data_IF_266784991887
#
_entry.id   IF_266784991887
#
_cell.length_a   1.000
_cell.length_b   1.000
_cell.length_c   1.000
_cell.angle_alpha   90.00
_cell.angle_beta   90.00
_cell.angle_gamma   90.00
#
_symmetry.space_group_name_H-M   'P 1'
#
loop_
_entity.id
_entity.type
_entity.pdbx_description
1 polymer ?
#
# COMPACT_ATOMS: atom_id res chain seq x y z
N UNK A 1 -7.43 5.44 1.02
CA UNK A 1 -6.27 5.67 1.27
C UNK A 1 -5.94 7.49 1.74
N UNK A 2 -7.08 7.74 2.61
CA UNK A 2 -6.99 9.33 2.89
C UNK A 2 -6.19 9.34 4.08
N UNK A 3 -6.00 9.04 5.02
CA UNK A 3 -5.35 8.72 6.61
C UNK A 3 -3.97 9.77 6.59
N UNK A 4 -2.80 10.15 5.81
CA UNK A 4 -1.81 10.75 5.43
C UNK A 4 -2.72 12.15 5.36
N UNK A 5 -2.23 12.34 3.81
CA UNK A 5 -2.60 13.54 3.42
C UNK A 5 -3.93 14.63 3.44
N UNK A 6 -5.21 13.57 4.10
CA UNK A 6 -6.42 13.89 4.30
C UNK A 6 -6.85 14.43 5.87
N UNK A 7 -6.35 13.35 6.83
CA UNK A 7 -6.92 13.89 7.79
C UNK A 7 -6.28 14.04 8.55
N UNK A 8 -4.59 14.20 8.68
CA UNK A 8 -3.55 15.42 9.08
C UNK A 8 -3.47 16.43 8.23
N UNK A 9 -3.81 16.88 7.52
CA UNK A 9 -3.76 18.24 6.31
C UNK A 9 -2.21 18.17 6.53
N UNK A 10 -1.24 17.19 6.67
CA UNK A 10 0.21 17.65 6.57
C UNK A 10 0.52 17.34 5.30
N UNK A 11 1.52 18.56 5.13
CA UNK A 11 2.11 18.14 3.57
C UNK A 11 2.83 17.18 3.18
N UNK A 12 2.83 16.61 1.75
CA UNK A 12 3.58 15.25 2.08
C UNK A 12 4.55 15.33 2.42
N UNK A 13 5.93 16.78 2.24
CA UNK A 13 7.65 15.77 3.40
C UNK A 13 6.90 16.37 4.30
N UNK A 14 6.17 17.07 5.24
CA UNK A 14 6.08 16.49 6.60
C UNK A 14 5.44 15.16 6.97
N UNK A 15 4.39 14.98 5.90
CA UNK A 15 4.41 13.44 6.65
C UNK A 15 5.16 12.33 6.45
N UNK A 16 5.97 12.55 5.22
CA UNK A 16 7.22 11.67 5.07
C UNK A 16 8.18 11.91 6.19
N UNK A 17 8.58 13.12 6.62
CA UNK A 17 9.95 13.38 7.59
C UNK A 17 9.26 12.96 9.22
N UNK A 18 8.18 12.68 9.60
CA UNK A 18 7.24 12.23 10.87
C UNK A 18 8.21 10.61 11.12
N UNK A 19 8.59 10.49 12.75
CA UNK A 19 8.67 8.67 12.97
C UNK A 19 7.39 8.65 12.93
N UNK A 20 7.56 6.75 12.61
CA UNK A 20 6.96 5.99 12.93
C UNK A 20 5.64 6.39 14.31
N UNK A 21 6.56 6.28 15.49
CA UNK A 21 6.06 6.98 16.71
C UNK A 21 5.01 8.36 16.40
N UNK A 22 5.26 9.40 15.79
CA UNK A 22 4.60 10.29 15.87
C UNK A 22 3.45 10.03 14.73
N UNK A 23 3.75 9.32 13.56
CA UNK A 23 2.69 8.68 12.93
C UNK A 23 1.68 8.15 13.75
N UNK A 24 1.62 7.30 14.89
CA UNK A 24 0.70 6.48 15.65
C UNK A 24 0.61 7.48 16.31
N UNK A 25 1.07 8.38 17.21
CA UNK A 25 0.53 9.55 17.95
C UNK A 25 -0.74 10.20 17.34
N UNK A 26 -0.43 10.53 16.22
CA UNK A 26 -1.23 11.13 15.12
C UNK A 26 -2.11 11.04 14.58
N UNK A 27 -2.20 9.60 14.49
CA UNK A 27 -2.99 8.52 13.98
C UNK A 27 -4.99 8.69 14.94
N UNK A 28 -4.28 8.52 16.41
CA UNK A 28 -4.85 8.87 17.17
C UNK A 28 -5.23 6.83 17.41
N UNK A 29 -6.07 6.28 18.46
CA UNK A 29 -6.37 5.00 18.49
C UNK A 29 -6.61 4.33 17.50
N UNK A 30 -5.59 3.30 16.96
CA UNK A 30 -6.20 2.31 15.76
C UNK A 30 -6.66 1.42 16.42
N UNK A 31 -7.88 1.36 15.74
CA UNK A 31 -8.57 0.21 15.80
C UNK A 31 -8.40 -1.12 15.31
N UNK A 32 -8.58 -1.94 16.29
CA UNK A 32 -7.96 -3.00 15.80
C UNK A 32 -8.82 -4.27 15.50
N UNK A 33 -8.38 -3.61 13.53
CA UNK A 33 -8.91 -4.57 12.55
C UNK A 33 -7.95 -5.45 12.34
N UNK A 34 -9.07 -6.79 12.70
CA UNK A 34 -7.94 -7.97 11.85
C UNK A 34 -7.85 -7.86 10.74
N UNK A 35 -6.79 -7.79 10.01
CA UNK A 35 -7.03 -7.91 8.22
C UNK A 35 -7.53 -8.89 7.87
N UNK A 36 -8.02 -8.74 6.85
CA UNK A 36 -8.77 -9.97 6.03
C UNK A 36 -8.23 -11.12 5.84
N UNK A 37 -8.72 -12.65 6.37
CA UNK A 37 -8.52 -13.82 6.51
C UNK A 37 -8.82 -14.17 4.70
N UNK A 38 -7.87 -15.31 4.33
CA UNK A 38 -7.60 -15.30 3.50
C UNK A 38 -8.32 -15.47 2.62
N UNK A 39 -9.85 -16.03 2.51
CA UNK A 39 -10.65 -16.21 1.68
C UNK A 39 -11.61 -14.75 1.84
N UNK A 40 -11.37 -13.50 2.51
CA UNK A 40 -11.73 -11.79 2.58
C UNK A 40 -10.66 -11.65 1.19
N UNK A 41 -9.27 -11.96 1.58
CA UNK A 41 -8.48 -11.70 0.26
C UNK A 41 -8.79 -11.96 -0.96
N UNK A 42 -8.92 -13.30 -0.95
CA UNK A 42 -9.21 -13.93 -2.69
C UNK A 42 -10.76 -13.35 -2.92
N UNK A 43 -11.40 -12.77 -2.59
CA UNK A 43 -12.50 -11.71 -3.03
C UNK A 43 -12.10 -10.81 -3.44
N UNK A 44 -11.38 -10.38 -2.52
CA UNK A 44 -10.73 -8.72 -2.69
C UNK A 44 -9.88 -8.95 -4.22
N UNK A 45 -8.89 -9.95 -4.24
CA UNK A 45 -8.00 -10.30 -5.75
C UNK A 45 -8.95 -10.14 -7.10
N UNK A 46 -10.23 -11.05 -7.08
CA UNK A 46 -11.19 -11.49 -7.74
C UNK A 46 -11.97 -9.89 -8.06
N UNK A 47 -11.78 -9.32 -7.03
CA UNK A 47 -12.94 -8.21 -7.34
C UNK A 47 -12.05 -6.90 -7.86
N UNK A 48 -10.94 -6.54 -7.94
CA UNK A 48 -9.84 -5.81 -7.88
C UNK A 48 -8.55 -6.44 -8.66
N UNK A 49 -8.95 -6.91 -9.71
CA UNK A 49 -8.04 -7.47 -10.44
C UNK A 49 -6.75 -6.83 -11.06
N UNK A 50 -5.92 -6.90 -10.37
CA UNK A 50 -4.32 -5.83 -11.38
C UNK A 50 -4.60 -5.91 -12.39
N UNK A 51 -4.96 -4.64 -13.38
CA UNK A 51 -4.69 -4.71 -14.78
C UNK A 51 -2.38 -4.12 -14.48
N UNK A 52 -1.83 -5.73 -15.39
CA UNK A 52 -0.20 -5.05 -16.10
C UNK A 52 -1.24 -4.15 -17.07
N UNK A 53 -0.41 -2.88 -17.23
CA UNK A 53 -0.78 -1.92 -18.13
C UNK A 53 -0.68 -2.41 -19.49
N UNK A 54 -1.63 -2.37 -20.19
CA UNK A 54 -1.49 -2.09 -21.78
C UNK A 54 -0.58 -0.67 -22.10
N UNK A 55 0.39 -0.98 -21.69
CA UNK A 55 1.93 -0.36 -22.04
C UNK A 55 3.16 -1.21 -21.84
N UNK A 56 3.16 -1.99 -21.23
CA UNK A 56 4.36 -3.24 -20.13
C UNK A 56 4.83 -4.20 -21.26
N UNK A 57 5.91 -3.17 -22.46
CA UNK A 57 6.99 -4.17 -22.84
C UNK A 57 7.72 -4.08 -22.15
N UNK A 58 7.51 -5.22 -21.22
CA UNK A 58 9.16 -5.08 -20.29
C UNK A 58 10.04 -5.51 -21.08
N UNK A 59 11.11 -4.38 -20.76
CA UNK A 59 12.27 -4.57 -21.59
C UNK A 59 13.67 -5.27 -20.34
N UNK A 60 13.21 -5.46 -18.91
CA UNK A 60 13.75 -5.80 -18.07
C UNK A 60 13.79 -7.31 -17.72
N UNK A 61 12.96 -8.38 -18.24
CA UNK A 61 13.54 -9.53 -18.64
C UNK A 61 14.83 -9.83 -18.41
N UNK A 62 15.60 -10.11 -18.01
CA UNK A 62 16.92 -10.42 -17.43
C UNK A 62 17.03 -12.21 -17.43
N UNK A 63 17.30 -12.62 -18.47
CA UNK A 63 17.38 -13.73 -18.94
C UNK A 63 17.71 -14.82 -17.09
N UNK A 64 17.08 -15.79 -16.65
CA UNK A 64 17.37 -16.90 -15.86
C UNK A 64 18.79 -17.48 -16.47
N UNK A 65 19.73 -17.39 -15.76
CA UNK A 65 21.19 -18.01 -15.37
C UNK A 65 20.84 -19.31 -15.34
N UNK A 66 20.37 -20.21 -16.13
CA UNK A 66 20.65 -22.03 -15.61
C UNK A 66 21.86 -21.71 -15.79
N UNK A 67 22.33 -22.42 -14.61
CA UNK A 67 23.66 -23.00 -14.62
C UNK A 67 23.52 -24.31 -14.55
#
# INVERSE_FOLDING_TARGET
MHFGLGRLRLSPSDFWAMSPRELCAAAGPAREAAGPDRPALDALMARFPDRRGAGETDPIRRPRNDR
#
